data_IF_657222652514
#
_entry.id   IF_657222652514
#
_cell.length_a   1.000
_cell.length_b   1.000
_cell.length_c   1.000
_cell.angle_alpha   90.00
_cell.angle_beta   90.00
_cell.angle_gamma   90.00
#
_symmetry.space_group_name_H-M   'P 1'
#
loop_
_entity.id
_entity.type
_entity.pdbx_description
1 polymer ?
#
# COMPACT_ATOMS: atom_id res chain seq x y z
N UNK A 1 -21.76 -3.66 -4.37
CA UNK A 1 -21.70 -4.13 -5.85
C UNK A 1 -20.01 -4.74 -5.25
N UNK A 2 -19.58 -5.45 -5.91
CA UNK A 2 -17.76 -5.82 -5.49
C UNK A 2 -17.11 -5.35 -5.87
N UNK A 3 -16.03 -4.11 -5.66
CA UNK A 3 -15.07 -3.39 -5.41
C UNK A 3 -13.71 -4.48 -5.39
N UNK A 4 -12.90 -4.52 -6.47
CA UNK A 4 -11.83 -4.92 -6.89
C UNK A 4 -10.37 -4.48 -6.78
N UNK A 5 -9.52 -4.53 -5.24
CA UNK A 5 -8.76 -3.39 -5.23
C UNK A 5 -7.15 -4.45 -5.38
N UNK A 6 -6.23 -3.88 -5.91
CA UNK A 6 -4.75 -4.59 -6.24
C UNK A 6 -3.91 -3.85 -5.75
N UNK A 7 -3.49 -4.42 -5.16
CA UNK A 7 -2.26 -3.82 -3.86
C UNK A 7 -0.84 -4.26 -4.40
N UNK A 8 0.09 -4.38 -5.11
CA UNK A 8 1.55 -4.71 -5.83
C UNK A 8 2.35 -4.00 -4.83
N UNK A 9 3.13 -4.94 -4.55
CA UNK A 9 4.51 -4.18 -3.15
C UNK A 9 5.80 -4.85 -3.82
N UNK A 10 6.30 -4.00 -4.05
CA UNK A 10 7.50 -4.26 -4.73
C UNK A 10 9.07 -3.89 -4.02
N UNK A 11 9.64 -5.47 -3.87
CA UNK A 11 10.98 -5.09 -2.76
C UNK A 11 12.35 -4.25 -3.41
N UNK A 12 12.41 -3.11 -3.22
CA UNK A 12 13.96 -2.19 -3.98
C UNK A 12 15.40 -2.44 -2.87
N UNK A 13 16.31 -1.59 -3.71
CA UNK A 13 17.01 -1.38 -2.72
C UNK A 13 16.91 -0.16 -1.14
N UNK A 14 15.68 0.50 -1.27
CA UNK A 14 15.43 1.49 -1.26
C UNK A 14 14.22 1.10 0.08
N UNK A 15 13.80 -0.01 0.14
CA UNK A 15 12.81 -0.02 0.60
C UNK A 15 11.51 -1.22 -0.19
N UNK A 16 10.32 -0.93 0.46
CA UNK A 16 9.35 -1.29 -0.14
C UNK A 16 8.42 -0.48 -0.62
N UNK A 17 8.21 -0.79 -2.65
CA UNK A 17 7.15 0.27 -2.76
C UNK A 17 5.80 -0.28 -3.01
N UNK A 18 5.05 0.76 -3.11
CA UNK A 18 3.27 0.54 -3.23
C UNK A 18 2.76 0.90 -4.34
N UNK A 19 2.46 -0.05 -5.32
CA UNK A 19 0.91 0.26 -5.88
C UNK A 19 -0.34 -0.31 -5.93
N UNK A 20 -0.77 0.57 -6.22
CA UNK A 20 -2.72 0.22 -5.89
C UNK A 20 -3.24 0.76 -6.80
N UNK A 21 -3.81 -0.38 -7.35
CA UNK A 21 -4.91 0.01 -8.45
C UNK A 21 -6.69 -0.12 -7.86
N UNK A 22 -7.57 0.23 -8.08
CA UNK A 22 -8.87 0.32 -7.73
C UNK A 22 -9.88 0.03 -8.95
N UNK A 23 -9.83 -1.17 -9.28
CA UNK A 23 -10.61 -1.75 -10.68
C UNK A 23 -12.08 -1.85 -9.88
N UNK A 24 -12.87 -1.04 -10.60
CA UNK A 24 -14.51 -1.02 -10.31
C UNK A 24 -15.31 -1.50 -11.99
N UNK A 25 -16.17 -2.06 -11.88
CA UNK A 25 -17.03 -1.76 -13.02
C UNK A 25 -17.94 -1.08 -13.25
N UNK A 26 -18.05 -0.18 -14.51
CA UNK A 26 -18.22 0.96 -14.88
C UNK A 26 -19.74 1.73 -14.08
N UNK A 27 -20.70 0.60 -13.59
CA UNK A 27 -21.89 1.33 -13.28
C UNK A 27 -22.29 0.81 -11.84
N UNK A 28 -22.15 2.32 -11.37
CA UNK A 28 -22.39 2.48 -9.94
C UNK A 28 -21.34 1.49 -8.54
N UNK A 29 -21.06 2.17 -7.68
CA UNK A 29 -20.17 1.90 -6.31
C UNK A 29 -20.96 2.60 -5.77
N UNK A 30 -21.40 1.77 -4.58
CA UNK A 30 -21.55 2.34 -2.72
C UNK A 30 -20.43 3.03 -2.34
N UNK A 31 -20.60 4.23 -2.05
CA UNK A 31 -19.51 4.98 -1.42
C UNK A 31 -18.99 4.30 -0.43
N UNK A 32 -19.50 3.25 0.64
CA UNK A 32 -19.00 2.50 1.57
C UNK A 32 -18.13 1.90 1.06
N UNK A 33 -17.99 0.88 -0.50
CA UNK A 33 -17.22 0.36 -0.93
C UNK A 33 -15.91 0.89 -1.07
N UNK A 34 -15.73 1.98 -1.97
CA UNK A 34 -15.00 2.76 -2.30
C UNK A 34 -13.85 3.42 -1.22
N UNK A 35 -14.69 3.75 0.38
CA UNK A 35 -14.43 4.07 1.10
C UNK A 35 -13.25 3.03 2.00
N UNK A 36 -13.75 1.97 2.38
CA UNK A 36 -13.09 0.75 2.39
C UNK A 36 -12.30 0.44 1.30
N UNK A 37 -12.47 0.23 0.15
CA UNK A 37 -11.10 -0.02 -0.69
C UNK A 37 -9.95 0.98 -0.72
N UNK A 38 -10.00 2.20 -0.49
CA UNK A 38 -9.24 3.59 -0.25
C UNK A 38 -8.82 3.48 1.50
N UNK A 39 -9.14 3.40 2.29
CA UNK A 39 -8.63 2.89 3.83
C UNK A 39 -7.79 1.80 3.64
N UNK A 40 -8.16 0.51 3.12
CA UNK A 40 -7.18 -0.59 2.56
C UNK A 40 -5.97 -0.26 1.75
N UNK A 41 -6.08 0.79 1.10
CA UNK A 41 -4.58 1.10 0.22
C UNK A 41 -3.75 2.22 1.50
N UNK A 42 -4.35 2.71 2.19
CA UNK A 42 -3.92 3.63 3.05
C UNK A 42 -3.35 2.88 4.10
N UNK A 43 -3.72 1.90 4.54
CA UNK A 43 -3.43 0.52 5.79
C UNK A 43 -2.11 0.26 5.15
N UNK A 44 -2.21 -0.27 4.03
CA UNK A 44 -1.15 -1.08 2.82
C UNK A 44 0.31 0.04 2.86
N UNK A 45 -0.15 0.89 2.70
CA UNK A 45 1.35 2.48 2.37
C UNK A 45 1.75 2.36 3.55
N UNK A 46 0.84 2.48 4.94
CA UNK A 46 1.53 2.69 6.08
C UNK A 46 2.40 1.84 6.40
N UNK A 47 2.14 0.41 6.44
CA UNK A 47 2.42 -0.34 6.47
C UNK A 47 3.82 -1.07 6.16
N UNK A 48 3.97 0.05 4.76
CA UNK A 48 5.56 -0.24 3.97
C UNK A 48 6.17 0.99 4.72
N UNK A 49 5.71 2.03 4.64
CA UNK A 49 6.93 3.00 5.48
C UNK A 49 7.08 2.48 6.81
N UNK A 50 6.48 2.16 7.77
CA UNK A 50 7.10 1.53 8.84
C UNK A 50 8.13 0.79 8.60
N UNK A 51 7.89 -0.38 7.68
CA UNK A 51 8.87 -1.56 7.15
C UNK A 51 10.35 -0.59 6.81
N UNK A 52 10.20 0.29 5.71
CA UNK A 52 10.81 0.98 5.26
C UNK A 52 12.07 1.99 6.31
N UNK A 53 10.92 2.40 7.27
CA UNK A 53 12.18 3.14 8.20
C UNK A 53 12.84 2.24 9.37
N UNK A 54 12.17 0.88 9.36
CA UNK A 54 12.93 -0.13 10.08
C UNK A 54 14.27 -0.95 9.46
N UNK A 55 14.10 -0.85 7.72
CA UNK A 55 14.92 -1.13 7.12
C UNK A 55 16.34 0.09 7.07
N UNK A 56 15.73 1.36 7.16
CA UNK A 56 16.58 2.19 7.22
C UNK A 56 17.55 2.65 8.60
N UNK A 57 16.57 2.33 9.16
CA UNK A 57 17.58 2.73 11.24
C UNK A 57 18.76 1.19 11.04
N UNK A 58 18.18 -0.28 10.27
CA UNK A 58 18.97 -0.73 10.62
C UNK A 58 20.16 -1.03 9.88
N UNK A 59 20.46 -0.33 8.51
CA UNK A 59 21.38 0.07 7.35
C UNK A 59 21.97 1.23 7.90
N UNK A 60 21.48 2.33 8.58
CA UNK A 60 22.74 2.72 9.43
C UNK A 60 23.15 2.62 10.43
N UNK A 61 22.55 1.81 11.24
CA UNK A 61 23.49 1.17 12.82
C UNK A 61 24.80 -0.15 12.56
N UNK A 62 24.63 -0.19 11.15
CA UNK A 62 26.06 -1.13 10.50
C UNK A 62 26.60 -0.24 10.09
N UNK A 63 26.04 0.81 9.57
CA UNK A 63 27.51 2.34 8.78
C UNK A 63 28.10 2.69 9.69
N UNK A 64 27.91 2.22 11.35
CA UNK A 64 28.82 3.07 12.42
C UNK A 64 29.54 2.04 13.02
#
# INVERSE_FOLDING_TARGET
>A
MPVTLVIKLTHTEEGINVESEINTKADYHCVHEMAHATATIEYARRAAQEINELHNRRNTHWRH
#
